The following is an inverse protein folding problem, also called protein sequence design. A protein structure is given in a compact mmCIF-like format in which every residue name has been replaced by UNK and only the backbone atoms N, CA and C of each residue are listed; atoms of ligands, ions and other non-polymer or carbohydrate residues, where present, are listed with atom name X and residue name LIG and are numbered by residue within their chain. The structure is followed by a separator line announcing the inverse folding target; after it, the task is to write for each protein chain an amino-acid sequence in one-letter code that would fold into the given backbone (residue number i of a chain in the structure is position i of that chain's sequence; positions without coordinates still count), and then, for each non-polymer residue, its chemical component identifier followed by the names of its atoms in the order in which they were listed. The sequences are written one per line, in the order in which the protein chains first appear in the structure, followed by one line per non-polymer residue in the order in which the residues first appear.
data_IF_844236135825
#
_entry.id   IF_844236135825
#
_cell.length_a   1.000
_cell.length_b   1.000
_cell.length_c   1.000
_cell.angle_alpha   90.00
_cell.angle_beta   90.00
_cell.angle_gamma   90.00
#
_symmetry.space_group_name_H-M   'P 1'
#
loop_
_entity.id
_entity.type
_entity.pdbx_description
1 polymer ?
#
# COMPACT_ATOMS: atom_id res chain seq x y z
N UNK A 1 -8.40 -20.81 -9.14
CA UNK A 1 -7.41 -20.83 -10.54
C UNK A 1 -8.71 -20.07 -11.73
N UNK A 2 -8.99 -18.47 -12.08
CA UNK A 2 -9.78 -17.74 -12.81
C UNK A 2 -9.91 -18.77 -14.10
N UNK A 3 -10.34 -19.58 -14.86
CA UNK A 3 -10.29 -19.92 -15.80
C UNK A 3 -11.37 -19.20 -17.15
N UNK A 4 -11.46 -17.78 -17.09
CA UNK A 4 -11.76 -16.78 -17.95
C UNK A 4 -10.66 -16.05 -18.40
N UNK A 5 -10.58 -16.57 -19.83
CA UNK A 5 -9.29 -14.88 -20.53
C UNK A 5 -10.10 -13.74 -20.74
N UNK A 6 -10.73 -13.51 -19.83
CA UNK A 6 -11.23 -12.00 -19.69
C UNK A 6 -10.05 -10.85 -19.40
N UNK A 7 -9.52 -9.52 -19.56
CA UNK A 7 -8.81 -8.87 -19.34
C UNK A 7 -9.12 -8.42 -17.74
N UNK A 8 -8.33 -8.71 -16.77
CA UNK A 8 -8.88 -7.79 -15.72
C UNK A 8 -8.14 -6.16 -15.74
N UNK A 9 -9.12 -5.50 -15.49
CA UNK A 9 -8.65 -4.10 -15.10
C UNK A 9 -9.21 -3.73 -13.76
N UNK A 10 -7.55 -3.53 -13.25
CA UNK A 10 -7.46 -3.48 -11.76
C UNK A 10 -7.41 -1.66 -11.59
N UNK A 11 -7.52 -1.56 -10.54
CA UNK A 11 -7.20 0.01 -9.81
C UNK A 11 -6.05 -0.18 -8.99
N UNK A 12 -4.55 0.66 -8.95
CA UNK A 12 -4.73 2.10 -9.99
C UNK A 12 -4.51 2.20 -10.85
N UNK A 13 -4.90 3.21 -11.58
CA UNK A 13 -4.55 3.90 -13.02
C UNK A 13 -4.82 5.45 -12.84
N UNK A 14 -4.48 5.78 -13.57
CA UNK A 14 -3.79 7.16 -13.44
C UNK A 14 -3.78 7.89 -14.91
N UNK A 15 -4.32 9.21 -15.65
CA UNK A 15 -4.95 9.58 -16.54
C UNK A 15 -4.12 11.17 -16.32
N UNK A 16 -2.85 10.78 -16.69
CA UNK A 16 -2.17 12.40 -16.50
C UNK A 16 -2.39 13.07 -17.68
N UNK A 17 -3.03 14.33 -17.83
CA UNK A 17 -3.17 15.07 -19.01
C UNK A 17 -2.02 15.77 -19.67
N UNK A 18 -2.42 15.71 -21.08
CA UNK A 18 -1.36 16.12 -21.80
C UNK A 18 -0.93 17.85 -21.59
N UNK A 19 0.19 17.86 -21.82
CA UNK A 19 1.26 19.40 -21.52
C UNK A 19 0.29 20.16 -23.48
N UNK A 20 0.15 20.00 -24.00
CA UNK A 20 -0.71 20.24 -25.53
C UNK A 20 -1.71 20.66 -25.22
N UNK A 21 -2.59 21.42 -25.18
CA UNK A 21 -3.93 22.27 -25.31
C UNK A 21 -4.73 21.39 -26.22
N UNK A 22 -5.76 20.53 -25.69
CA UNK A 22 -6.19 19.45 -26.46
C UNK A 22 -5.98 17.81 -26.72
N UNK A 23 -4.49 17.82 -26.30
CA UNK A 23 -3.70 16.71 -26.55
C UNK A 23 -4.53 15.26 -25.74
N UNK A 24 -4.27 14.29 -26.13
CA UNK A 24 -5.01 13.13 -25.05
C UNK A 24 -3.80 12.53 -23.66
N UNK A 25 -4.26 12.56 -22.84
CA UNK A 25 -3.83 12.05 -21.90
C UNK A 25 -2.99 10.59 -22.11
N UNK A 26 -2.11 10.66 -20.88
CA UNK A 26 -1.06 9.11 -20.66
C UNK A 26 -1.91 8.56 -19.73
N UNK A 27 -2.73 7.11 -19.96
CA UNK A 27 -3.04 6.03 -18.95
C UNK A 27 -2.02 5.18 -18.78
N UNK A 28 -1.63 5.63 -17.28
CA UNK A 28 -0.84 4.26 -16.65
C UNK A 28 -1.66 3.49 -15.90
N UNK A 29 -1.22 2.39 -16.17
CA UNK A 29 -1.53 1.45 -14.83
C UNK A 29 -0.67 0.80 -14.11
N UNK A 30 -1.39 0.10 -12.69
CA UNK A 30 -0.40 -0.55 -12.20
C UNK A 30 0.81 0.06 -11.51
N UNK A 31 0.43 0.59 -9.89
CA UNK A 31 1.26 1.09 -8.72
C UNK A 31 2.75 1.50 -9.40
N UNK A 32 3.44 0.28 -9.33
CA UNK A 32 4.73 0.26 -9.60
C UNK A 32 5.26 0.84 -10.85
N UNK A 33 4.24 1.02 -12.10
CA UNK A 33 4.88 1.34 -13.36
C UNK A 33 4.09 2.87 -13.04
N UNK A 34 3.29 3.41 -12.50
CA UNK A 34 2.64 4.56 -12.03
C UNK A 34 3.63 5.50 -11.45
N UNK A 35 4.22 5.22 -10.61
CA UNK A 35 5.69 5.57 -9.69
C UNK A 35 6.72 5.67 -10.78
N UNK A 36 7.24 4.49 -11.75
CA UNK A 36 8.34 4.91 -12.36
C UNK A 36 7.77 6.42 -13.34
N UNK A 37 6.50 5.93 -14.07
CA UNK A 37 6.18 7.10 -15.03
C UNK A 37 5.96 8.58 -14.02
N UNK A 38 5.80 8.50 -12.57
CA UNK A 38 5.70 9.45 -12.15
C UNK A 38 7.27 10.40 -11.89
N UNK A 39 7.95 9.66 -11.38
CA UNK A 39 9.53 9.75 -10.95
C UNK A 39 10.42 10.06 -12.68
N UNK A 40 9.96 9.24 -13.70
CA UNK A 40 10.99 10.25 -15.07
C UNK A 40 10.00 11.20 -15.87
N UNK A 41 8.70 11.42 -15.57
CA UNK A 41 7.88 12.62 -16.35
C UNK A 41 8.02 13.63 -15.25
N UNK A 42 8.19 13.41 -13.92
CA UNK A 42 8.28 14.79 -12.60
C UNK A 42 9.44 14.56 -12.11
N UNK A 43 10.62 15.12 -12.59
CA UNK A 43 12.16 14.69 -11.79
C UNK A 43 12.21 15.70 -10.54
N UNK A 44 13.09 14.93 -9.65
CA UNK A 44 13.76 15.94 -9.22
C UNK A 44 14.49 17.21 -9.54
N UNK A 45 14.83 18.52 -8.67
CA UNK A 45 14.71 18.73 -6.93
C UNK A 45 13.20 18.93 -6.93
N UNK A 46 12.63 19.65 -8.45
CA UNK A 46 10.79 19.73 -8.46
C UNK A 46 10.07 19.17 -7.71
N UNK A 47 9.84 17.84 -7.99
CA UNK A 47 9.34 16.70 -6.92
C UNK A 47 10.35 15.72 -6.52
N UNK A 48 10.08 15.14 -5.39
CA UNK A 48 10.77 14.18 -4.93
C UNK A 48 10.54 12.91 -5.50
N UNK A 49 12.04 12.13 -6.13
CA UNK A 49 12.18 10.93 -6.56
C UNK A 49 11.79 9.98 -5.52
N UNK A 50 10.88 8.90 -5.88
CA UNK A 50 10.78 7.54 -5.02
C UNK A 50 12.12 6.64 -5.15
N UNK A 51 12.40 7.04 -6.60
CA UNK A 51 13.59 5.23 -6.74
C UNK A 51 14.87 6.33 -6.48
N UNK A 52 15.97 5.49 -5.68
CA UNK A 52 17.26 6.18 -5.83
C UNK A 52 17.66 5.09 -6.95
N UNK A 53 18.72 6.38 -7.81
CA UNK A 53 19.49 5.62 -9.08
C UNK A 53 20.12 4.16 -8.82
N UNK A 54 19.59 2.89 -10.07
CA UNK A 54 20.17 1.55 -10.13
C UNK A 54 19.08 0.97 -9.38
N UNK A 55 18.00 1.40 -8.43
CA UNK A 55 17.43 0.46 -7.33
C UNK A 55 15.63 0.16 -7.51
N UNK A 56 15.60 0.69 -9.17
CA UNK A 56 14.34 0.18 -9.29
C UNK A 56 13.47 -1.67 -9.41
N UNK A 57 14.83 -2.11 -9.91
CA UNK A 57 14.48 -3.58 -9.26
C UNK A 57 14.58 -4.39 -8.25
N UNK A 58 15.18 -3.55 -7.37
CA UNK A 58 15.36 -3.90 -6.14
C UNK A 58 14.27 -3.84 -5.29
N UNK A 59 13.88 -2.66 -5.58
CA UNK A 59 12.47 -1.63 -4.90
C UNK A 59 11.48 -2.66 -5.27
N UNK A 60 11.30 -3.42 -6.93
CA UNK A 60 10.16 -4.17 -7.45
C UNK A 60 10.31 -5.64 -6.72
N UNK A 61 11.49 -5.91 -6.46
CA UNK A 61 11.34 -7.38 -6.12
C UNK A 61 10.60 -7.25 -4.32
N UNK A 62 11.34 -6.27 -3.56
CA UNK A 62 10.92 -6.04 -2.13
C UNK A 62 9.77 -5.69 -1.92
N UNK A 63 9.29 -4.57 -2.74
CA UNK A 63 7.32 -4.52 -2.79
C UNK A 63 6.69 -5.69 -2.54
N UNK A 64 7.62 -6.48 -3.87
CA UNK A 64 6.83 -7.95 -4.20
C UNK A 64 6.86 -8.78 -3.23
N UNK A 65 7.94 -9.46 -2.68
CA UNK A 65 8.09 -9.47 -1.32
C UNK A 65 7.46 -9.22 0.15
N UNK A 66 7.71 -8.18 0.24
CA UNK A 66 6.43 -7.42 1.15
C UNK A 66 4.96 -7.80 0.75
N UNK A 67 4.45 -7.32 -0.17
CA UNK A 67 2.79 -7.39 -0.32
C UNK A 67 2.76 -9.39 -0.50
N UNK A 68 3.40 -9.97 -0.86
CA UNK A 68 2.92 -11.31 -0.96
C UNK A 68 2.70 -12.20 0.33
N UNK A 69 4.31 -11.69 1.08
CA UNK A 69 4.46 -13.14 2.29
C UNK A 69 3.99 -12.02 3.41
N UNK A 70 3.79 -10.54 3.54
CA UNK A 70 3.65 -9.92 4.77
C UNK A 70 2.28 -8.97 4.72
N UNK A 71 2.61 -8.16 3.68
CA UNK A 71 1.14 -7.17 3.60
C UNK A 71 0.00 -8.06 3.20
N UNK A 72 -0.17 -8.95 2.36
CA UNK A 72 -1.57 -9.66 1.50
C UNK A 72 -1.77 -10.98 2.96
N UNK A 73 -1.15 -10.93 4.07
CA UNK A 73 -1.25 -11.94 5.53
C UNK A 73 -2.82 -11.00 5.95
N UNK A 74 -2.60 -9.74 5.82
CA UNK A 74 -3.71 -8.86 6.99
C UNK A 74 -5.03 -9.54 5.97
N UNK A 75 -4.91 -9.71 5.01
CA UNK A 75 -6.64 -9.53 3.92
C UNK A 75 -7.71 -10.78 4.43
N UNK A 76 -7.13 -12.06 5.03
CA UNK A 76 -8.44 -12.62 5.67
C UNK A 76 -9.19 -11.60 6.61
N UNK A 77 -8.65 -10.41 7.26
CA UNK A 77 -9.29 -9.67 8.23
C UNK A 77 -9.87 -8.88 7.80
N UNK A 78 -8.63 -8.05 6.87
CA UNK A 78 -9.11 -6.66 6.18
C UNK A 78 -10.58 -7.12 5.20
N UNK A 79 -10.58 -8.13 4.62
CA UNK A 79 -11.71 -7.99 3.46
C UNK A 79 -13.52 -8.57 4.09
N UNK A 80 -12.80 -8.99 5.26
CA UNK A 80 -14.77 -8.86 5.91
C UNK A 80 -14.79 -7.89 6.45
N UNK A 81 -13.85 -6.61 6.90
CA UNK A 81 -14.13 -5.20 7.45
C UNK A 81 -14.97 -4.47 5.70
N UNK A 82 -14.21 -4.99 4.96
CA UNK A 82 -14.50 -4.05 3.72
C UNK A 82 -15.79 -4.40 3.17
N UNK A 83 -16.43 -6.21 3.40
CA UNK A 83 -17.42 -6.18 2.78
C UNK A 83 -18.67 -6.18 4.09
N UNK A 84 -18.24 -5.41 5.26
CA UNK A 84 -19.65 -4.83 6.10
C UNK A 84 -20.13 -3.78 5.01
N UNK A 85 -22.12 -3.41 5.68
CA UNK A 85 -22.52 -2.31 5.01
C UNK A 85 -22.09 -1.21 4.75
N UNK A 86 -21.81 -0.33 4.66
CA UNK A 86 -21.34 1.64 4.75
C UNK A 86 -19.74 1.57 4.70
N UNK A 87 -18.94 0.61 3.89
CA UNK A 87 -17.65 0.74 3.86
C UNK A 87 -17.27 0.62 1.80
N UNK A 88 -18.40 0.15 1.42
CA UNK A 88 -18.39 0.59 -0.27
C UNK A 88 -19.78 1.03 -0.36
N UNK A 89 -20.09 1.55 -1.63
CA UNK A 89 -21.31 1.88 -1.79
C UNK A 89 -22.12 0.66 -2.17
N UNK A 90 -23.57 0.20 -2.21
CA UNK A 90 -23.89 -1.18 -2.11
C UNK A 90 -23.66 -1.71 -3.39
N UNK A 91 -23.58 -0.92 -4.77
CA UNK A 91 -23.43 -2.00 -5.82
C UNK A 91 -21.72 -2.56 -6.11
N UNK A 92 -20.81 -1.79 -5.27
CA UNK A 92 -19.37 -1.79 -5.10
C UNK A 92 -19.46 -2.98 -4.14
N UNK A 93 -19.76 -3.03 -2.84
CA UNK A 93 -20.34 -3.70 -2.10
C UNK A 93 -21.21 -5.61 -2.68
N UNK A 94 -21.69 -5.23 -3.09
CA UNK A 94 -22.40 -6.37 -3.76
C UNK A 94 -21.62 -7.15 -4.83
N UNK A 95 -20.60 -6.25 -5.83
CA UNK A 95 -19.96 -6.99 -6.26
C UNK A 95 -18.66 -7.23 -5.91
N UNK A 96 -18.12 -6.78 -5.02
CA UNK A 96 -17.00 -7.94 -4.04
C UNK A 96 -17.23 -8.18 -3.01
N UNK A 97 -18.28 -8.62 -2.24
CA UNK A 97 -18.54 -9.71 -1.78
C UNK A 97 -19.07 -10.79 -2.47
N UNK A 98 -19.39 -10.82 -3.87
CA UNK A 98 -19.67 -12.11 -4.76
C UNK A 98 -18.41 -12.58 -5.28
N UNK A 99 -17.50 -11.48 -5.59
CA UNK A 99 -16.35 -11.94 -6.35
C UNK A 99 -15.02 -12.84 -5.23
N UNK A 100 -15.00 -11.80 -3.90
CA UNK A 100 -14.19 -12.79 -2.62
C UNK A 100 -14.77 -14.16 -2.15
N UNK A 101 -16.29 -14.45 -1.89
CA UNK A 101 -16.64 -15.30 -1.56
C UNK A 101 -16.25 -16.80 -2.94
N UNK A 102 -16.52 -16.19 -3.76
CA UNK A 102 -16.23 -17.21 -4.95
C UNK A 102 -14.80 -17.71 -5.13
N UNK A 103 -14.03 -16.22 -4.91
CA UNK A 103 -12.23 -16.53 -4.73
C UNK A 103 -11.82 -17.21 -3.81
N UNK A 104 -12.35 -17.33 -1.94
CA UNK A 104 -11.92 -17.82 -1.00
C UNK A 104 -12.52 -18.91 -0.84
N UNK A 105 -13.92 -19.21 -1.19
CA UNK A 105 -15.00 -20.04 -0.72
C UNK A 105 -15.37 -19.83 -0.17
N UNK A 106 -15.13 -18.49 0.86
CA UNK A 106 -16.35 -18.24 1.89
C UNK A 106 -15.64 -17.22 2.67
N UNK A 107 -16.04 -15.93 2.72
CA UNK A 107 -15.30 -14.75 3.51
C UNK A 107 -15.61 -15.01 4.73
N UNK A 108 -14.52 -14.81 5.65
CA UNK A 108 -14.26 -15.43 7.02
C UNK A 108 -15.24 -14.28 7.79
N UNK A 109 -15.71 -14.22 8.78
CA UNK A 109 -15.85 -12.94 9.98
C UNK A 109 -14.73 -12.50 10.10
N UNK A 110 -14.33 -10.99 10.65
CA UNK A 110 -13.20 -10.72 11.17
C UNK A 110 -13.52 -11.43 12.77
N UNK A 111 -14.38 -11.64 13.21
CA UNK A 111 -14.92 -11.89 14.68
C UNK A 111 -14.18 -13.18 14.68
N UNK A 112 -14.90 -14.17 13.94
CA UNK A 112 -14.05 -15.93 13.93
C UNK A 112 -12.40 -15.84 13.50
N UNK A 113 -12.11 -14.98 12.79
CA UNK A 113 -10.58 -15.39 12.65
C UNK A 113 -9.54 -15.16 14.28
N UNK A 114 -8.81 -16.45 14.07
CA UNK A 114 -8.31 -17.19 15.65
C UNK A 114 -6.95 -16.03 15.62
N UNK A 115 -6.75 -16.06 17.07
CA UNK A 115 -5.45 -15.24 17.66
C UNK A 115 -4.36 -15.65 17.12
N UNK A 116 -4.25 -16.91 16.46
CA UNK A 116 -3.34 -17.72 16.33
C UNK A 116 -3.07 -17.24 15.12
N UNK A 117 -3.71 -17.13 13.66
CA UNK A 117 -3.26 -16.45 12.97
C UNK A 117 -2.99 -14.98 12.68
N UNK A 118 -3.46 -14.11 14.14
CA UNK A 118 -3.05 -12.85 13.95
C UNK A 118 -1.41 -12.90 14.66
N UNK A 119 -1.29 -13.68 15.49
CA UNK A 119 0.05 -13.90 16.10
C UNK A 119 0.92 -14.45 14.23
N UNK A 120 1.06 -15.43 13.61
CA UNK A 120 1.33 -15.58 12.48
C UNK A 120 1.64 -14.10 11.64
N UNK A 121 0.55 -13.14 11.56
CA UNK A 121 1.03 -12.05 10.93
C UNK A 121 1.80 -11.50 11.85
N UNK A 122 2.33 -11.48 12.70
CA UNK A 122 2.74 -10.57 14.16
C UNK A 122 4.67 -11.01 13.60
N UNK A 123 4.47 -12.24 14.18
CA UNK A 123 5.63 -12.74 12.99
C UNK A 123 6.16 -12.41 11.28
N UNK A 124 5.65 -12.59 10.87
CA UNK A 124 5.51 -12.09 9.58
C UNK A 124 6.59 -10.83 9.08
N UNK A 125 5.09 -9.89 10.20
CA UNK A 125 5.73 -8.59 10.33
C UNK A 125 6.71 -8.59 11.02
N UNK A 126 7.59 -9.08 11.78
CA UNK A 126 8.55 -9.05 12.94
C UNK A 126 9.56 -9.20 12.34
N UNK A 127 9.46 -10.15 11.31
CA UNK A 127 11.02 -11.04 10.83
C UNK A 127 10.97 -10.06 9.53
N UNK A 128 10.02 -9.55 8.83
CA UNK A 128 10.35 -8.38 7.63
C UNK A 128 11.00 -7.38 8.33
N UNK A 129 10.53 -6.93 9.54
CA UNK A 129 11.10 -5.77 10.71
C UNK A 129 12.60 -6.45 10.73
N UNK A 130 13.79 -7.36 11.08
CA UNK A 130 14.97 -7.97 11.58
C UNK A 130 15.41 -7.93 10.15
N UNK A 131 15.02 -7.84 8.66
CA UNK A 131 15.89 -7.68 7.55
C UNK A 131 15.77 -5.85 7.81
N UNK A 132 15.40 -5.03 8.00
CA UNK A 132 15.74 -3.97 8.03
C UNK A 132 16.63 -3.87 9.44
N UNK A 133 16.79 -3.94 10.10
CA UNK A 133 18.30 -3.67 11.22
C UNK A 133 19.49 -4.12 10.33
N UNK A 134 19.57 -4.31 9.18
CA UNK A 134 21.61 -4.42 8.11
C UNK A 134 20.89 -2.81 7.92
N UNK A 135 20.13 -2.06 8.43
CA UNK A 135 20.48 -0.90 8.04
C UNK A 135 21.39 -0.16 9.62
N UNK A 136 20.94 -0.82 10.72
CA UNK A 136 21.24 -0.42 11.75
C UNK A 136 23.04 0.19 11.96
N UNK A 137 22.87 1.44 12.39
CA UNK A 137 24.76 1.58 12.72
C UNK A 137 25.58 2.17 10.79
N UNK A 138 24.66 2.04 10.01
CA UNK A 138 24.92 2.19 8.62
C UNK A 138 24.12 3.68 8.35
N UNK A 139 22.90 3.47 7.13
CA UNK A 139 21.63 4.78 7.29
C UNK A 139 20.52 4.68 7.91
N UNK A 140 20.96 3.97 9.54
CA UNK A 140 19.64 3.76 10.45
C UNK A 140 18.67 4.54 10.26
N UNK A 141 17.59 4.29 9.81
CA UNK A 141 16.08 5.04 9.70
C UNK A 141 14.53 4.40 9.72
N UNK A 142 13.71 4.92 9.33
CA UNK A 142 12.30 3.94 9.39
C UNK A 142 11.82 3.48 8.33
N UNK A 143 12.58 3.59 7.28
CA UNK A 143 12.64 2.93 6.27
C UNK A 143 13.44 2.28 5.64
N UNK A 144 13.06 0.85 4.18
CA UNK A 144 13.32 -0.06 3.88
C UNK A 144 14.98 0.44 3.49
N UNK A 145 14.97 1.39 2.99
CA UNK A 145 16.56 2.27 2.59
C UNK A 145 16.93 3.14 3.78
N UNK A 146 16.89 2.68 4.90
CA UNK A 146 17.17 3.39 5.93
C UNK A 146 16.69 4.55 6.12
N UNK A 147 16.98 5.94 5.98
CA UNK A 147 16.45 7.05 5.99
C UNK A 147 15.96 7.64 4.95
N UNK A 148 15.83 7.08 3.94
CA UNK A 148 15.47 6.94 2.81
C UNK A 148 14.27 6.39 2.50
N UNK A 149 13.23 7.34 2.05
CA UNK A 149 12.09 6.42 1.70
C UNK A 149 12.10 6.05 0.25
N UNK A 150 11.27 4.64 0.17
CA UNK A 150 10.96 3.98 -1.01
C UNK A 150 10.21 3.88 -1.70
N UNK A 151 9.70 3.21 -2.96
CA UNK A 151 8.38 2.40 -3.34
C UNK A 151 8.10 1.14 -2.15
N UNK A 152 8.71 0.93 -1.72
CA UNK A 152 8.51 -0.57 -0.77
C UNK A 152 7.72 0.24 1.02
N UNK A 153 8.32 0.90 0.85
CA UNK A 153 8.02 1.90 2.36
C UNK A 153 6.34 2.40 1.95
N UNK A 154 5.86 2.73 0.49
CA UNK A 154 4.32 3.19 0.11
C UNK A 154 3.94 1.39 0.37
N UNK A 155 4.22 1.02 -0.15
CA UNK A 155 3.53 -0.36 -0.16
C UNK A 155 3.13 -0.58 1.25
N UNK A 156 4.31 -0.74 2.83
CA UNK A 156 4.22 -1.00 3.84
C UNK A 156 2.76 -0.27 4.04
N UNK A 157 3.41 1.55 3.85
CA UNK A 157 2.33 2.27 4.08
C UNK A 157 0.82 1.69 4.09
N UNK A 158 0.42 1.37 2.47
CA UNK A 158 -0.67 1.18 2.07
C UNK A 158 -1.68 -0.20 2.69
N UNK A 159 -0.67 -1.17 3.22
CA UNK A 159 -1.07 -2.06 3.86
C UNK A 159 -1.38 -1.92 5.27
N UNK A 160 -1.29 -0.84 5.54
CA UNK A 160 -1.34 -0.26 7.16
C UNK A 160 -2.67 0.70 6.97
N UNK A 161 -2.72 1.49 6.44
CA UNK A 161 -3.55 2.51 5.56
C UNK A 161 -5.32 1.90 5.01
N UNK A 162 -4.70 0.84 4.78
CA UNK A 162 -5.87 -0.28 4.19
C UNK A 162 -6.25 -0.92 5.49
N UNK A 163 -5.76 -1.41 6.78
CA UNK A 163 -6.24 -2.49 7.21
C UNK A 163 -7.11 -0.65 8.56
N UNK A 164 -6.28 0.44 8.72
CA UNK A 164 -6.99 1.36 9.54
C UNK A 164 -8.30 2.02 8.45
N UNK A 165 -8.83 1.79 8.11
CA UNK A 165 -9.36 2.66 6.86
C UNK A 165 -10.69 1.34 7.25
N UNK A 166 -10.32 0.17 6.98
CA UNK A 166 -11.21 -0.78 7.10
C UNK A 166 -11.62 -1.03 8.27
N UNK A 167 -10.85 -1.20 9.28
CA UNK A 167 -11.50 -1.22 11.03
C UNK A 167 -12.39 0.40 10.62
N UNK A 168 -11.92 1.21 11.14
CA UNK A 168 -12.51 2.65 11.13
C UNK A 168 -12.71 2.60 12.52
N UNK A 169 -13.03 4.14 13.03
CA UNK A 169 -13.50 3.99 14.66
C UNK A 169 -12.25 3.81 15.67
N UNK A 170 -12.48 2.78 16.48
CA UNK A 170 -11.50 2.65 17.52
C UNK A 170 -10.36 1.63 16.58
N UNK A 171 -10.34 1.23 15.76
CA UNK A 171 -9.12 0.42 15.03
C UNK A 171 -8.24 -0.51 15.93
N UNK A 172 -8.96 -1.91 16.51
CA UNK A 172 -8.05 -2.37 17.76
C UNK A 172 -6.96 -3.16 17.29
N UNK A 173 -7.13 -3.52 15.75
CA UNK A 173 -6.12 -4.41 15.45
C UNK A 173 -4.89 -3.51 15.02
N UNK A 174 -4.98 -2.39 14.28
CA UNK A 174 -3.65 -1.04 14.15
C UNK A 174 -3.50 -0.49 15.04
N UNK A 175 -4.00 -0.21 16.74
CA UNK A 175 -4.00 -0.16 17.64
C UNK A 175 -2.86 -1.04 18.19
N UNK A 176 -3.26 -2.55 18.17
CA UNK A 176 -2.32 -3.59 18.47
C UNK A 176 -0.77 -3.33 17.89
N UNK A 177 -0.88 -3.34 16.70
CA UNK A 177 0.15 -3.46 15.20
C UNK A 177 0.36 -2.11 15.52
N UNK A 178 0.65 -1.44 15.97
CA UNK A 178 1.11 0.00 16.10
C UNK A 178 2.37 -0.39 18.12
N UNK A 179 2.14 -1.23 18.45
CA UNK A 179 3.21 -1.59 19.42
C UNK A 179 3.81 -2.62 19.14
N UNK A 180 3.85 -3.35 17.98
CA UNK A 180 4.37 -4.29 17.47
C UNK A 180 5.98 -4.17 17.42
N UNK A 181 6.74 -4.98 17.46
CA UNK A 181 8.49 -4.83 17.90
C UNK A 181 8.84 -3.46 18.28
N UNK A 182 8.41 -2.92 19.00
CA UNK A 182 8.43 -2.02 19.91
C UNK A 182 8.35 -0.67 19.35
N UNK A 183 6.96 -0.22 18.82
CA UNK A 183 6.23 0.47 18.28
C UNK A 183 7.15 0.97 16.44
N UNK A 184 7.74 -0.19 15.72
CA UNK A 184 8.20 0.24 14.87
C UNK A 184 7.21 0.56 13.75
N UNK A 185 5.68 -0.25 13.31
CA UNK A 185 5.38 0.20 12.48
C UNK A 185 4.14 1.36 12.61
N UNK A 186 4.34 1.66 13.87
CA UNK A 186 3.85 3.40 14.20
C UNK A 186 4.93 4.28 13.68
N UNK A 187 5.70 4.18 13.93
CA UNK A 187 7.26 4.98 13.90
C UNK A 187 7.01 5.06 12.10
N UNK A 188 7.16 4.00 11.51
CA UNK A 188 6.61 3.93 10.22
C UNK A 188 5.68 4.62 9.47
N UNK A 189 4.57 4.21 9.68
CA UNK A 189 3.22 4.79 9.48
C UNK A 189 3.57 6.26 9.39
N UNK A 190 3.75 6.81 10.79
CA UNK A 190 4.15 8.12 10.92
C UNK A 190 4.23 9.76 10.45
N UNK A 191 5.64 8.74 9.79
CA UNK A 191 6.81 8.95 8.58
C UNK A 191 5.74 9.07 7.52
N UNK A 192 5.14 8.08 7.13
CA UNK A 192 4.03 8.02 5.70
C UNK A 192 3.18 9.48 6.09
N UNK A 193 2.40 9.24 6.99
CA UNK A 193 1.49 9.70 6.75
C UNK A 193 2.07 11.64 7.12
N UNK A 194 3.25 11.63 7.93
CA UNK A 194 3.68 13.32 7.75
C UNK A 194 3.68 13.94 6.19
N UNK A 195 4.35 13.21 5.59
CA UNK A 195 4.92 12.67 3.78
C UNK A 195 3.08 13.02 3.45
N UNK A 196 1.90 12.34 3.06
CA UNK A 196 1.10 12.38 2.98
C UNK A 196 0.39 14.06 3.27
N UNK A 197 0.57 14.57 4.80
CA UNK A 197 0.34 15.76 4.85
C UNK A 197 0.88 16.81 4.58
N UNK A 198 2.17 16.67 4.18
CA UNK A 198 3.38 17.95 3.59
C UNK A 198 3.35 17.70 2.22
N UNK A 199 2.54 16.96 1.45
CA UNK A 199 2.66 16.76 -0.12
C UNK A 199 1.73 18.20 -0.08
N UNK A 200 2.55 19.42 -1.18
CA UNK A 200 1.56 20.23 -1.64
C UNK A 200 0.94 19.71 -2.93
N UNK A 201 -0.32 20.14 -3.19
CA UNK A 201 -1.25 19.56 -4.07
C UNK A 201 -0.62 20.57 -5.39
N UNK A 202 -0.01 20.10 -6.35
CA UNK A 202 0.67 21.06 -7.25
C UNK A 202 -0.18 21.33 -8.07
N UNK A 203 -1.85 21.84 -8.08
CA UNK A 203 -2.57 22.13 -9.14
C UNK A 203 -1.88 23.11 -10.29
N UNK A 204 -2.43 22.99 -11.51
CA UNK A 204 -2.28 23.16 -12.70
C UNK A 204 -2.06 24.94 -12.08
N UNK A 205 -0.99 25.23 -12.74
CA UNK A 205 -0.19 26.24 -13.32
C UNK A 205 -0.85 27.22 -13.71
N UNK A 206 -1.26 28.10 -13.20
CA UNK A 206 -2.57 28.91 -14.38
C UNK A 206 -1.18 29.91 -15.15
N UNK A 207 -0.91 29.40 -16.09
CA UNK A 207 0.04 29.98 -17.25
C UNK A 207 -0.63 30.91 -17.90
N UNK A 208 -1.17 32.19 -17.03
CA UNK A 208 -1.55 33.22 -17.60
C UNK A 208 -0.52 34.53 -17.84
#
# INVERSE_FOLDING_TARGET
MFTHNRAQFLLPVIADPSDEPGGKPTYVLESFEIAIYLDDKYPAPKYPAIFAPGTRALQKITSDLFMNEVGYSLFPFAIGLVAKPGFLDERGREYFVRTRERWMKRLENPAETSSAKWGEIHDKWGDFGKQLDYNKGADEGPFVMGKRISFTDFAIGGAIHWLRRAEGGDMPRWTNMAEWQGGRWARHWSEIETLENTSTEVGPQSHL
#
